data_IF_511754634783
#
_entry.id   IF_511754634783
#
_cell.length_a   1.000
_cell.length_b   1.000
_cell.length_c   1.000
_cell.angle_alpha   90.00
_cell.angle_beta   90.00
_cell.angle_gamma   90.00
#
_symmetry.space_group_name_H-M   'P 1'
#
loop_
_entity.id
_entity.type
_entity.pdbx_description
1 polymer ?
#
# COMPACT_ATOMS: atom_id res chain seq x y z
N UNK A 1 20.47 40.79 15.67
CA UNK A 1 20.47 39.67 14.47
C UNK A 1 21.93 39.91 14.06
N UNK A 2 22.65 38.15 14.03
CA UNK A 2 23.71 38.04 13.62
C UNK A 2 23.67 37.82 12.41
N UNK A 3 24.39 38.19 11.24
CA UNK A 3 24.68 37.77 9.54
C UNK A 3 25.98 38.00 8.95
N UNK A 4 26.27 36.92 8.09
CA UNK A 4 27.47 37.62 7.63
C UNK A 4 27.12 38.22 6.32
N UNK A 5 26.06 38.36 6.13
CA UNK A 5 25.55 39.62 4.72
C UNK A 5 24.43 39.99 5.46
N UNK A 6 24.09 41.21 4.70
CA UNK A 6 22.60 41.94 4.39
C UNK A 6 22.54 43.16 3.49
N UNK A 7 21.54 43.13 2.44
CA UNK A 7 21.48 44.15 1.66
C UNK A 7 21.07 45.31 2.21
N UNK A 8 21.18 46.41 1.35
CA UNK A 8 20.90 48.01 1.95
C UNK A 8 19.30 48.07 2.11
N UNK A 9 18.65 47.37 0.91
CA UNK A 9 17.11 47.22 0.69
C UNK A 9 16.66 46.45 2.09
N UNK A 10 16.95 45.93 2.11
CA UNK A 10 16.78 44.77 3.44
C UNK A 10 17.24 45.51 5.07
N UNK A 11 18.08 46.13 5.09
CA UNK A 11 18.29 46.93 6.52
C UNK A 11 17.64 47.98 6.58
N UNK A 12 16.66 48.75 5.12
CA UNK A 12 16.52 49.76 5.11
C UNK A 12 14.64 48.95 5.95
N UNK A 13 14.39 48.25 5.37
CA UNK A 13 13.10 47.42 5.93
C UNK A 13 12.94 47.18 6.92
N UNK A 14 14.06 46.56 7.83
CA UNK A 14 14.34 46.25 9.57
C UNK A 14 14.62 47.68 10.40
N UNK A 15 14.56 48.30 9.41
CA UNK A 15 14.69 49.96 10.43
C UNK A 15 13.41 50.50 10.58
N UNK A 16 12.53 50.49 9.25
CA UNK A 16 11.31 50.87 9.11
C UNK A 16 10.58 49.83 10.29
N UNK A 17 10.69 48.64 10.51
CA UNK A 17 10.00 47.65 11.23
C UNK A 17 10.43 48.20 12.69
N UNK A 18 11.68 48.32 12.92
CA UNK A 18 11.71 48.78 14.19
C UNK A 18 11.16 50.18 14.66
N UNK A 19 10.57 51.02 14.02
CA UNK A 19 9.97 52.09 13.59
C UNK A 19 8.56 52.06 14.37
N UNK A 20 7.98 51.16 13.54
CA UNK A 20 6.65 50.50 13.77
C UNK A 20 6.69 49.71 15.04
N UNK A 21 7.39 48.67 15.05
CA UNK A 21 7.15 47.93 16.66
C UNK A 21 7.44 48.48 17.63
N UNK A 22 8.18 49.72 17.83
CA UNK A 22 8.53 50.86 18.54
C UNK A 22 7.23 51.73 19.26
N UNK A 23 6.43 51.79 18.23
CA UNK A 23 4.88 52.29 19.10
C UNK A 23 3.89 51.19 19.70
N UNK A 24 4.31 49.70 19.69
CA UNK A 24 3.87 49.06 20.94
C UNK A 24 4.48 49.33 22.01
N UNK A 25 5.88 48.62 21.84
CA UNK A 25 6.86 48.04 22.90
C UNK A 25 8.05 49.01 22.20
N UNK A 26 8.97 49.54 23.55
CA UNK A 26 10.48 49.83 23.21
C UNK A 26 11.28 48.90 22.37
N UNK A 27 11.20 48.95 20.69
CA UNK A 27 12.29 48.04 20.48
C UNK A 27 13.42 48.77 19.60
N UNK A 28 14.62 47.46 19.73
CA UNK A 28 15.70 48.27 19.02
C UNK A 28 16.30 46.77 18.52
N UNK A 29 16.09 46.90 16.99
CA UNK A 29 17.19 45.93 16.02
C UNK A 29 18.70 46.43 15.52
N UNK A 30 19.28 45.72 16.24
CA UNK A 30 21.09 45.72 16.08
C UNK A 30 21.20 44.61 15.08
N UNK A 31 21.96 44.79 14.46
CA UNK A 31 22.64 44.05 13.25
C UNK A 31 23.99 44.04 13.72
N UNK A 32 24.64 42.28 13.67
CA UNK A 32 25.68 42.30 14.29
C UNK A 32 26.28 41.35 13.03
N UNK A 33 27.14 42.24 11.95
CA UNK A 33 28.22 41.49 10.86
C UNK A 33 29.17 40.85 11.52
N UNK A 34 29.09 39.52 11.17
CA UNK A 34 30.50 39.09 11.20
C UNK A 34 31.24 38.71 9.56
N UNK A 35 32.19 38.54 10.18
CA UNK A 35 33.00 37.57 9.50
C UNK A 35 33.25 36.17 9.28
N UNK A 36 32.69 34.84 8.09
CA UNK A 36 32.56 33.35 8.87
C UNK A 36 33.79 33.11 8.71
N UNK A 37 34.79 33.28 7.86
CA UNK A 37 35.98 32.75 8.12
C UNK A 37 36.42 32.21 8.87
N UNK A 38 36.56 32.85 10.35
CA UNK A 38 36.66 32.56 11.81
C UNK A 38 36.22 31.43 11.92
N UNK A 39 35.41 30.79 11.20
CA UNK A 39 34.89 28.99 10.89
C UNK A 39 34.96 28.47 10.47
N UNK A 40 36.32 28.71 9.46
CA UNK A 40 36.69 27.96 8.59
C UNK A 40 37.53 26.49 8.83
N UNK A 41 37.43 26.40 9.75
CA UNK A 41 37.92 24.66 10.38
C UNK A 41 36.91 24.08 10.64
N UNK A 42 35.44 24.37 10.84
CA UNK A 42 34.22 23.75 10.64
C UNK A 42 34.25 23.00 9.78
N UNK A 43 33.13 21.94 9.79
CA UNK A 43 32.21 21.59 8.86
C UNK A 43 31.27 22.32 8.33
N UNK A 44 30.78 22.46 7.10
CA UNK A 44 29.55 23.77 6.45
C UNK A 44 28.11 23.04 7.45
N UNK A 45 27.78 23.59 7.69
CA UNK A 45 26.15 23.53 8.23
C UNK A 45 25.24 23.94 6.80
N UNK A 46 24.62 22.28 6.29
CA UNK A 46 24.40 22.96 4.96
C UNK A 46 25.61 23.64 4.00
N UNK A 47 25.12 24.81 3.58
CA UNK A 47 26.21 25.50 2.51
C UNK A 47 26.81 26.32 2.96
N UNK A 48 26.65 26.39 4.43
CA UNK A 48 27.38 27.83 4.75
C UNK A 48 27.77 27.37 6.65
N UNK A 49 28.45 29.03 7.18
CA UNK A 49 28.62 29.08 8.23
C UNK A 49 27.81 29.93 9.48
N UNK A 50 26.28 29.83 8.98
CA UNK A 50 25.47 31.06 9.75
C UNK A 50 24.83 30.55 10.77
N UNK A 51 25.17 29.00 11.14
CA UNK A 51 24.69 28.40 12.22
C UNK A 51 25.96 28.75 13.45
N UNK A 52 27.06 28.70 13.25
CA UNK A 52 28.21 29.25 14.08
C UNK A 52 28.45 30.43 14.62
N UNK A 53 27.83 31.70 13.66
CA UNK A 53 27.53 32.92 14.30
C UNK A 53 26.99 33.01 15.87
N UNK A 54 26.29 31.95 16.64
CA UNK A 54 25.38 31.71 17.83
C UNK A 54 26.95 31.69 19.18
N UNK A 55 28.04 31.23 18.46
CA UNK A 55 29.12 31.23 19.77
C UNK A 55 29.65 31.59 19.96
N UNK A 56 30.23 33.17 19.06
CA UNK A 56 29.96 34.58 19.59
C UNK A 56 29.55 35.41 20.20
N UNK A 57 28.12 34.90 20.65
CA UNK A 57 26.97 35.93 21.17
C UNK A 57 27.91 36.21 22.68
N UNK A 58 28.70 36.15 23.05
CA UNK A 58 28.90 36.14 24.51
C UNK A 58 30.04 37.37 24.19
N UNK A 59 30.93 37.49 23.13
CA UNK A 59 31.92 38.39 22.84
C UNK A 59 31.45 39.29 22.01
N UNK A 60 30.11 39.08 21.12
CA UNK A 60 29.73 40.15 20.23
C UNK A 60 28.76 41.50 21.31
N UNK A 61 27.98 40.56 22.60
CA UNK A 61 27.04 41.40 22.72
C UNK A 61 27.62 42.49 24.07
N UNK A 62 27.99 43.33 24.59
CA UNK A 62 27.74 44.43 25.64
C UNK A 62 28.38 43.51 26.66
N UNK A 63 29.68 43.87 27.62
CA UNK A 63 30.03 43.06 29.19
C UNK A 63 29.00 43.78 29.99
N UNK A 64 28.29 44.58 29.90
CA UNK A 64 27.38 44.67 30.88
C UNK A 64 26.40 43.88 31.21
N UNK A 65 25.84 43.23 29.65
CA UNK A 65 24.75 42.13 29.60
C UNK A 65 24.90 41.30 30.19
N UNK A 66 24.00 40.52 31.51
CA UNK A 66 24.39 39.73 32.26
C UNK A 66 23.49 37.95 31.89
N UNK A 67 22.25 38.18 30.29
CA UNK A 67 21.86 37.13 29.97
C UNK A 67 21.43 37.73 28.69
N UNK A 68 20.70 36.73 28.24
CA UNK A 68 20.79 36.98 26.47
C UNK A 68 19.67 35.70 26.15
N UNK A 69 18.18 35.83 25.79
CA UNK A 69 17.31 34.60 24.77
C UNK A 69 17.86 34.69 23.48
N UNK A 70 18.32 33.42 23.07
CA UNK A 70 18.69 33.57 21.60
C UNK A 70 17.47 32.23 21.07
N UNK A 71 17.06 33.02 19.70
CA UNK A 71 16.28 32.01 19.28
C UNK A 71 16.68 32.03 17.69
N UNK A 72 16.54 30.88 17.09
CA UNK A 72 16.71 30.73 15.84
C UNK A 72 15.35 31.18 14.50
N UNK A 73 15.65 31.46 13.23
CA UNK A 73 15.23 32.39 12.64
C UNK A 73 13.52 31.57 12.02
N UNK A 74 13.56 29.77 12.60
CA UNK A 74 12.14 29.70 12.45
C UNK A 74 11.67 29.11 13.45
N UNK A 75 11.53 30.24 14.43
CA UNK A 75 11.15 29.63 15.75
C UNK A 75 9.58 30.88 15.27
N UNK A 76 8.33 30.72 16.12
CA UNK A 76 7.07 31.13 16.04
C UNK A 76 6.41 31.13 17.21
N UNK A 77 6.92 32.15 18.48
CA UNK A 77 6.43 32.53 19.77
C UNK A 77 5.17 32.84 19.97
N UNK A 78 4.22 32.05 20.60
CA UNK A 78 3.05 32.32 20.78
C UNK A 78 2.18 32.89 22.73
N UNK A 79 3.38 32.73 23.01
CA UNK A 79 3.55 33.81 24.37
C UNK A 79 4.13 34.53 25.08
N UNK A 80 4.13 35.20 25.93
CA UNK A 80 5.74 36.35 26.44
C UNK A 80 6.53 35.61 26.92
N UNK A 81 7.50 35.78 26.53
CA UNK A 81 8.48 34.96 27.18
C UNK A 81 9.40 36.20 28.32
N UNK A 82 8.79 37.02 28.51
CA UNK A 82 9.50 37.87 29.63
C UNK A 82 9.53 36.96 30.66
N UNK A 83 8.85 36.07 30.77
CA UNK A 83 8.78 35.14 32.40
C UNK A 83 10.12 34.80 32.44
N UNK A 84 11.09 34.33 31.29
CA UNK A 84 12.31 33.11 31.34
C UNK A 84 13.27 33.85 31.56
N UNK A 85 13.34 35.55 31.73
CA UNK A 85 14.41 36.51 32.08
C UNK A 85 14.15 36.62 34.06
N UNK A 86 13.26 36.17 34.50
CA UNK A 86 13.32 35.89 35.72
C UNK A 86 13.91 34.75 36.69
N UNK A 87 13.74 33.70 35.76
CA UNK A 87 14.25 32.50 36.25
C UNK A 87 16.04 32.51 36.50
N UNK A 88 16.12 32.12 37.87
CA UNK A 88 17.69 31.94 38.05
C UNK A 88 18.27 30.96 37.59
N UNK A 89 19.45 31.50 36.97
CA UNK A 89 20.47 30.50 36.21
C UNK A 89 21.43 29.70 37.19
N UNK A 90 21.54 30.59 38.28
CA UNK A 90 22.73 30.18 39.38
C UNK A 90 23.80 30.13 38.85
N UNK A 91 24.97 28.36 38.58
CA UNK A 91 25.91 28.53 37.65
C UNK A 91 26.05 27.96 36.43
N UNK A 92 24.54 27.23 36.27
CA UNK A 92 24.41 27.46 34.74
C UNK A 92 24.99 28.22 33.50
N UNK A 93 25.16 27.61 32.83
CA UNK A 93 25.55 28.35 30.91
C UNK A 93 24.39 28.65 30.59
N UNK A 94 23.53 28.18 30.30
CA UNK A 94 21.82 28.25 29.84
C UNK A 94 20.93 27.82 30.46
N UNK A 95 19.84 28.30 30.27
CA UNK A 95 18.31 27.02 30.13
C UNK A 95 18.13 26.84 28.74
N UNK A 96 17.87 25.42 28.86
CA UNK A 96 17.68 24.70 27.75
C UNK A 96 16.42 23.87 27.08
N UNK A 97 16.08 23.87 26.18
CA UNK A 97 14.90 22.16 25.84
C UNK A 97 15.94 21.46 25.29
N UNK A 98 15.56 20.51 25.69
CA UNK A 98 16.64 18.67 25.43
C UNK A 98 16.34 18.58 24.16
N UNK A 99 17.01 18.04 23.32
CA UNK A 99 17.05 17.45 22.30
C UNK A 99 16.36 15.94 21.91
N UNK A 100 15.72 15.29 20.90
CA UNK A 100 15.76 14.31 20.92
C UNK A 100 16.96 12.91 20.93
N UNK A 101 16.81 12.04 21.59
CA UNK A 101 17.94 11.58 22.75
C UNK A 101 18.97 10.92 22.13
N UNK A 102 18.70 10.46 20.90
CA UNK A 102 20.20 9.95 20.04
C UNK A 102 21.13 10.66 19.86
N UNK A 103 21.24 11.65 20.36
CA UNK A 103 22.29 12.35 20.30
C UNK A 103 23.38 12.48 20.96
N UNK A 104 22.80 12.03 22.35
CA UNK A 104 23.48 11.98 23.48
C UNK A 104 24.17 10.77 23.84
N UNK A 105 23.73 9.30 22.97
CA UNK A 105 24.41 8.60 23.13
C UNK A 105 25.77 8.48 22.04
N UNK A 106 25.60 9.28 20.99
CA UNK A 106 26.41 9.41 20.00
C UNK A 106 27.88 9.89 21.03
N UNK A 107 28.97 9.27 20.27
CA UNK A 107 30.38 9.69 20.63
C UNK A 107 30.93 10.54 19.09
N UNK A 108 31.28 11.63 19.90
CA UNK A 108 32.34 12.78 19.15
C UNK A 108 33.27 12.33 18.64
N UNK A 109 33.89 11.72 17.45
CA UNK A 109 34.74 11.85 17.12
C UNK A 109 36.27 13.05 17.16
N UNK A 110 37.43 12.01 17.37
CA UNK A 110 38.29 13.20 16.87
C UNK A 110 38.86 12.84 15.86
N UNK A 111 39.33 14.22 14.64
CA UNK A 111 40.24 13.60 13.64
C UNK A 111 41.39 13.28 13.73
N UNK A 112 42.08 13.14 14.71
CA UNK A 112 43.42 12.82 15.26
C UNK A 112 42.92 11.98 16.45
N UNK A 113 43.09 10.49 16.79
CA UNK A 113 43.01 9.44 17.68
C UNK A 113 44.24 9.73 18.65
N UNK A 114 45.58 9.68 18.00
CA UNK A 114 46.65 9.73 18.80
C UNK A 114 47.18 11.37 19.60
N UNK A 115 46.46 12.45 19.06
CA UNK A 115 46.01 13.30 20.25
C UNK A 115 45.12 13.77 20.57
N UNK A 116 44.03 13.72 20.42
CA UNK A 116 42.60 13.67 21.33
C UNK A 116 41.82 12.87 21.78
N UNK A 117 41.41 12.57 22.25
CA UNK A 117 40.21 11.44 22.77
C UNK A 117 39.29 11.40 21.78
N UNK A 118 38.37 10.64 21.79
CA UNK A 118 37.02 10.50 21.72
C UNK A 118 36.04 11.29 22.42
N UNK A 119 34.96 11.81 22.86
CA UNK A 119 34.47 12.84 23.80
C UNK A 119 32.98 11.88 23.52
N UNK A 120 31.99 11.89 24.77
CA UNK A 120 31.22 11.64 25.11
C UNK A 120 30.28 12.46 25.35
N UNK A 121 28.87 12.80 24.53
CA UNK A 121 27.42 14.20 25.05
C UNK A 121 27.18 13.47 26.74
N UNK A 122 26.32 14.81 27.12
CA UNK A 122 25.79 14.36 28.15
C UNK A 122 24.18 14.13 27.84
N UNK A 123 23.48 13.74 29.19
CA UNK A 123 22.12 13.36 28.61
C UNK A 123 20.95 14.17 28.92
N UNK A 124 21.93 15.68 28.68
CA UNK A 124 21.49 16.88 29.02
C UNK A 124 21.45 17.45 27.70
N UNK A 125 21.53 16.25 26.91
CA UNK A 125 21.74 17.61 24.94
C UNK A 125 20.74 17.83 25.13
N UNK A 126 20.87 19.14 24.21
CA UNK A 126 19.82 20.02 24.20
C UNK A 126 19.93 20.62 22.42
N UNK A 127 19.04 21.06 22.01
CA UNK A 127 19.07 21.86 20.57
C UNK A 127 19.39 23.38 21.00
N UNK A 128 20.13 23.45 19.71
CA UNK A 128 20.76 25.08 19.91
C UNK A 128 20.07 25.83 19.54
N UNK A 129 18.79 25.89 18.83
CA UNK A 129 17.71 26.94 18.39
C UNK A 129 17.00 27.79 19.42
N UNK A 130 17.10 27.05 20.78
CA UNK A 130 16.35 27.94 21.88
C UNK A 130 17.59 27.99 22.82
N UNK A 131 18.09 29.70 23.66
CA UNK A 131 18.67 29.26 24.49
C UNK A 131 18.75 30.81 25.53
N UNK A 132 18.40 30.13 26.56
CA UNK A 132 18.56 31.79 27.68
C UNK A 132 20.06 31.41 28.37
N UNK A 133 20.64 31.70 27.50
CA UNK A 133 22.12 32.32 27.81
C UNK A 133 22.35 32.99 28.86
N UNK A 134 23.31 32.37 29.79
CA UNK A 134 23.71 33.40 31.13
C UNK A 134 25.31 33.52 30.69
N UNK A 135 25.50 35.23 30.31
CA UNK A 135 26.59 35.23 29.68
C UNK A 135 27.84 35.72 30.77
N UNK A 136 27.20 35.88 31.67
CA UNK A 136 27.92 36.44 33.29
C UNK A 136 28.69 34.91 33.34
N UNK A 137 28.29 33.36 33.04
CA UNK A 137 28.94 32.25 33.49
C UNK A 137 29.76 32.20 32.33
N UNK A 138 29.02 32.37 31.04
CA UNK A 138 29.90 31.91 29.72
C UNK A 138 31.37 32.43 30.08
N UNK A 139 31.45 33.75 30.13
CA UNK A 139 32.46 34.62 29.86
C UNK A 139 33.78 34.38 30.91
N UNK A 140 33.21 33.56 31.81
CA UNK A 140 34.32 32.84 32.92
C UNK A 140 34.75 31.56 32.41
N UNK A 141 34.22 31.14 31.68
CA UNK A 141 34.84 29.89 31.24
C UNK A 141 35.44 30.08 29.77
N UNK A 142 36.38 29.85 28.96
CA UNK A 142 37.57 29.87 28.29
C UNK A 142 36.33 29.36 26.92
N UNK A 143 35.43 30.10 26.46
CA UNK A 143 34.53 29.47 25.50
C UNK A 143 34.61 29.53 24.10
N UNK A 144 35.48 30.42 23.83
CA UNK A 144 35.75 30.46 22.34
C UNK A 144 37.03 29.41 21.82
N UNK A 145 38.17 29.84 22.93
CA UNK A 145 39.05 29.11 23.01
C UNK A 145 38.69 27.06 22.41
N UNK A 146 38.20 26.99 23.65
CA UNK A 146 37.13 25.41 23.66
C UNK A 146 36.33 25.73 22.45
N UNK A 147 35.46 26.31 21.39
CA UNK A 147 34.73 25.90 20.74
C UNK A 147 35.92 26.03 19.32
N UNK A 148 37.20 27.20 19.18
CA UNK A 148 37.69 26.59 18.05
C UNK A 148 38.73 25.02 18.64
N UNK A 149 39.39 24.80 19.48
CA UNK A 149 39.44 23.61 19.53
C UNK A 149 38.82 22.05 18.98
N UNK A 150 37.25 22.18 19.52
CA UNK A 150 36.45 21.38 19.07
C UNK A 150 36.42 21.48 17.63
N UNK A 151 36.05 23.13 16.86
CA UNK A 151 36.13 22.81 15.74
C UNK A 151 36.92 22.30 14.40
N UNK A 152 38.46 22.54 15.09
CA UNK A 152 39.63 21.92 14.17
C UNK A 152 39.93 20.58 14.78
N UNK A 153 39.37 19.96 15.82
CA UNK A 153 40.33 18.59 16.14
C UNK A 153 39.01 17.58 15.79
N UNK A 154 37.70 17.81 15.88
CA UNK A 154 36.26 16.74 15.99
C UNK A 154 35.89 17.05 14.87
N UNK A 155 34.98 15.68 14.16
CA UNK A 155 33.90 15.95 13.57
C UNK A 155 32.56 16.11 13.62
N UNK A 156 32.47 17.11 13.79
CA UNK A 156 30.92 17.58 14.22
C UNK A 156 30.41 17.40 13.31
N UNK A 157 29.07 16.70 14.01
CA UNK A 157 28.29 16.07 12.78
C UNK A 157 26.78 16.70 12.80
N UNK A 158 26.58 17.85 14.02
CA UNK A 158 25.48 18.99 14.40
C UNK A 158 26.06 19.73 14.44
N UNK A 159 27.24 20.45 13.86
CA UNK A 159 27.41 21.79 14.01
C UNK A 159 28.03 22.54 15.32
N UNK A 160 27.37 23.66 15.46
CA UNK A 160 27.26 24.33 16.60
C UNK A 160 26.66 23.79 17.68
N UNK A 161 25.71 22.83 17.68
CA UNK A 161 25.11 22.16 18.77
C UNK A 161 25.86 21.08 19.50
N UNK A 162 26.72 20.49 18.19
CA UNK A 162 27.71 19.63 18.97
C UNK A 162 28.56 20.31 20.20
N UNK A 163 29.27 21.68 19.49
CA UNK A 163 30.01 22.36 20.39
C UNK A 163 29.60 22.96 21.66
N UNK A 164 28.14 23.55 21.79
CA UNK A 164 27.68 23.76 22.78
C UNK A 164 27.56 22.35 23.53
N UNK A 165 26.74 21.57 23.13
CA UNK A 165 26.72 20.40 23.85
C UNK A 165 27.77 19.67 24.91
N UNK A 166 28.82 20.16 23.87
CA UNK A 166 30.01 19.36 24.66
C UNK A 166 31.01 20.19 25.79
N UNK A 167 30.55 21.67 25.45
CA UNK A 167 31.28 22.98 26.40
C UNK A 167 30.40 23.16 27.55
N UNK A 168 29.06 22.90 27.32
CA UNK A 168 27.95 23.14 28.38
C UNK A 168 27.86 21.76 29.01
N UNK A 169 27.92 20.89 28.47
CA UNK A 169 28.13 19.66 29.11
C UNK A 169 27.01 19.57 30.17
N UNK A 170 26.31 18.91 31.47
CA UNK A 170 25.81 19.12 32.62
C UNK A 170 25.40 20.61 33.27
N UNK A 171 25.87 21.55 32.58
CA UNK A 171 25.46 22.68 33.10
C UNK A 171 24.76 23.66 32.28
N UNK A 172 23.69 22.61 32.12
CA UNK A 172 22.55 23.33 31.66
C UNK A 172 21.16 23.20 32.59
N UNK A 173 20.60 24.19 32.46
CA UNK A 173 18.91 24.16 33.19
C UNK A 173 17.83 23.85 32.40
N UNK A 174 17.50 22.52 32.59
CA UNK A 174 16.32 21.92 31.35
C UNK A 174 15.23 22.69 32.01
N UNK A 175 14.31 23.39 31.06
CA UNK A 175 13.15 24.13 30.84
C UNK A 175 12.30 23.71 30.19
N UNK A 176 11.18 24.03 30.79
CA UNK A 176 9.87 23.03 30.12
C UNK A 176 9.71 23.15 28.51
N UNK A 177 9.53 21.49 27.54
CA UNK A 177 9.48 21.81 26.55
C UNK A 177 8.27 22.16 25.31
N UNK A 178 7.50 23.29 26.18
CA UNK A 178 6.57 24.11 25.40
C UNK A 178 7.46 25.44 24.85
N UNK A 179 8.40 25.44 24.97
CA UNK A 179 9.17 26.55 24.62
C UNK A 179 10.14 26.08 23.55
N UNK A 180 10.01 24.97 22.94
CA UNK A 180 10.98 24.16 21.69
C UNK A 180 10.03 23.29 21.10
N UNK A 181 8.56 23.28 20.58
CA UNK A 181 7.98 22.10 20.12
C UNK A 181 8.26 22.25 18.52
N UNK A 182 9.21 21.13 18.13
CA UNK A 182 9.23 20.72 16.79
C UNK A 182 7.33 20.36 15.77
N UNK A 183 7.73 21.42 15.20
CA UNK A 183 6.52 20.62 14.12
C UNK A 183 6.33 19.29 13.78
N UNK A 184 7.48 18.75 13.49
CA UNK A 184 7.98 17.45 12.73
C UNK A 184 6.81 16.40 14.21
N UNK A 185 6.91 16.75 15.34
CA UNK A 185 6.10 16.03 16.53
C UNK A 185 4.13 15.69 16.01
N UNK A 186 3.86 16.28 14.85
CA UNK A 186 2.76 16.20 14.70
C UNK A 186 2.91 15.68 13.24
N UNK A 187 3.58 14.65 12.95
CA UNK A 187 4.22 13.89 11.67
C UNK A 187 4.38 12.96 11.68
N UNK A 188 4.64 11.81 10.88
CA UNK A 188 5.00 10.91 11.19
C UNK A 188 6.43 10.53 10.93
N UNK A 189 7.43 11.81 10.92
CA UNK A 189 8.92 11.41 10.96
C UNK A 189 9.36 11.97 11.91
N UNK A 190 8.64 12.79 13.07
CA UNK A 190 9.60 12.60 14.46
C UNK A 190 8.87 11.23 15.25
N UNK A 191 9.32 10.24 15.12
CA UNK A 191 8.66 9.22 15.98
C UNK A 191 9.09 8.86 17.05
N UNK A 192 8.52 9.49 18.27
CA UNK A 192 9.16 9.46 19.63
C UNK A 192 8.45 8.76 20.01
N UNK A 193 8.59 6.54 20.81
CA UNK A 193 8.43 6.25 20.83
C UNK A 193 8.17 5.73 22.39
N UNK A 194 9.19 6.06 23.27
CA UNK A 194 9.99 6.33 24.71
C UNK A 194 10.26 7.48 25.17
N UNK A 195 9.27 7.81 26.64
CA UNK A 195 9.82 9.00 27.61
C UNK A 195 10.73 8.22 28.68
N UNK A 196 10.82 8.97 29.50
CA UNK A 196 11.97 8.72 30.68
C UNK A 196 10.92 8.20 31.77
N UNK A 197 10.29 8.65 31.72
CA UNK A 197 9.31 8.01 32.98
C UNK A 197 8.91 6.42 32.18
N UNK A 198 9.22 6.26 31.25
CA UNK A 198 8.71 4.91 30.63
C UNK A 198 9.88 3.79 30.17
N UNK A 199 11.19 4.18 30.23
CA UNK A 199 12.28 3.36 29.57
C UNK A 199 13.73 3.68 29.94
N UNK A 200 14.29 3.62 30.43
CA UNK A 200 15.91 3.58 30.44
C UNK A 200 16.19 4.14 29.63
N UNK A 201 16.07 3.37 28.17
CA UNK A 201 16.57 4.13 26.87
C UNK A 201 15.33 4.58 26.38
N UNK A 202 15.11 5.73 26.59
CA UNK A 202 14.33 6.95 26.21
C UNK A 202 14.37 7.99 25.12
N UNK A 203 13.49 8.12 24.40
CA UNK A 203 13.82 8.98 22.97
C UNK A 203 13.75 10.36 23.43
N UNK A 204 13.58 10.73 24.17
CA UNK A 204 13.68 12.52 24.65
C UNK A 204 13.10 11.96 26.43
N UNK A 205 13.93 12.77 27.17
CA UNK A 205 14.35 13.03 27.93
C UNK A 205 13.49 14.05 28.82
N UNK A 206 12.49 13.84 28.71
CA UNK A 206 10.69 14.52 29.32
C UNK A 206 10.15 13.41 29.69
N UNK A 207 9.03 13.80 30.68
CA UNK A 207 8.39 12.43 31.23
C UNK A 207 6.97 12.86 29.79
N UNK A 208 6.17 11.61 29.85
CA UNK A 208 4.76 11.19 29.09
C UNK A 208 4.17 12.32 29.63
N UNK A 209 3.65 12.90 30.89
CA UNK A 209 2.51 14.24 31.31
C UNK A 209 3.62 15.09 30.72
N UNK A 210 4.95 16.03 30.70
CA UNK A 210 5.28 16.75 30.16
C UNK A 210 5.53 17.09 28.74
N UNK A 211 5.63 15.85 27.89
CA UNK A 211 5.35 15.84 26.63
C UNK A 211 3.96 15.69 25.85
N UNK A 212 2.93 15.51 26.64
CA UNK A 212 1.29 15.36 26.26
C UNK A 212 0.66 16.65 26.56
N UNK A 213 1.90 17.23 27.70
CA UNK A 213 1.26 19.45 27.91
C UNK A 213 1.94 19.74 27.19
N UNK A 214 3.41 20.00 26.68
CA UNK A 214 3.47 20.71 25.81
C UNK A 214 3.14 20.59 24.07
N UNK A 215 2.69 18.95 23.54
CA UNK A 215 1.93 19.20 22.47
C UNK A 215 0.46 20.41 22.70
N UNK A 216 0.01 20.22 23.67
CA UNK A 216 -1.54 21.19 23.96
C UNK A 216 -1.31 22.31 24.32
N UNK A 217 -0.07 22.86 25.06
CA UNK A 217 0.48 24.25 25.26
C UNK A 217 1.63 24.56 24.57
N UNK A 218 2.04 24.31 23.42
CA UNK A 218 2.89 25.20 22.87
C UNK A 218 3.25 26.87 23.07
N UNK A 219 4.36 27.11 23.68
CA UNK A 219 4.76 28.47 23.79
C UNK A 219 5.74 28.92 22.59
N UNK A 220 6.29 28.49 22.02
CA UNK A 220 7.18 28.38 20.70
C UNK A 220 7.32 27.25 19.93
N UNK A 221 6.50 27.63 18.64
CA UNK A 221 6.86 26.58 17.54
C UNK A 221 7.84 26.26 16.92
N UNK A 222 8.53 25.40 16.87
CA UNK A 222 10.23 24.88 16.06
C UNK A 222 9.81 24.43 14.78
N UNK A 223 10.26 25.17 13.72
CA UNK A 223 9.84 24.84 12.19
C UNK A 223 10.59 24.41 11.62
N UNK A 224 11.92 23.35 12.38
CA UNK A 224 13.24 22.81 12.18
C UNK A 224 13.23 21.78 11.74
N UNK A 225 12.11 21.78 10.37
CA UNK A 225 12.10 20.88 9.35
C UNK A 225 12.90 21.19 8.16
N UNK A 226 13.97 20.21 7.13
CA UNK A 226 13.92 20.89 5.91
C UNK A 226 13.30 22.15 4.58
N UNK A 227 11.87 21.45 5.26
CA UNK A 227 10.69 22.85 4.68
C UNK A 227 10.33 23.42 5.73
N UNK A 228 10.35 24.78 5.00
CA UNK A 228 10.44 25.77 5.63
C UNK A 228 8.84 26.00 5.36
N UNK A 229 7.91 27.10 5.95
CA UNK A 229 6.83 27.60 5.89
C UNK A 229 7.02 28.48 4.49
N UNK A 230 8.03 28.77 4.30
CA UNK A 230 8.30 29.93 3.62
C UNK A 230 9.06 29.33 1.88
N UNK A 231 8.77 27.76 1.91
CA UNK A 231 9.63 27.21 1.17
C UNK A 231 8.44 26.54 0.53
N UNK A 232 9.26 26.33 -0.95
CA UNK A 232 8.49 26.09 -2.00
C UNK A 232 8.40 24.62 -2.28
N UNK A 233 7.57 23.70 -2.82
CA UNK A 233 7.43 22.03 -2.49
C UNK A 233 8.94 21.16 -3.68
N UNK A 234 8.93 21.92 -4.36
CA UNK A 234 9.65 21.18 -5.46
C UNK A 234 11.03 20.92 -5.04
N UNK A 235 11.51 22.02 -4.21
CA UNK A 235 13.29 22.10 -3.53
C UNK A 235 13.40 20.65 -2.46
N UNK A 236 12.36 20.18 -2.18
CA UNK A 236 12.03 18.62 -1.76
C UNK A 236 10.85 17.85 -1.45
N UNK A 237 11.30 17.25 -2.29
CA UNK A 237 9.83 16.00 -2.75
C UNK A 237 8.93 15.35 -1.29
N UNK A 238 9.47 15.04 0.13
CA UNK A 238 8.82 14.59 1.11
C UNK A 238 7.82 15.26 1.87
N UNK A 239 6.86 14.36 1.84
CA UNK A 239 5.47 14.18 2.37
C UNK A 239 4.82 15.15 3.51
N UNK A 240 5.06 16.60 3.97
CA UNK A 240 4.63 17.41 5.04
C UNK A 240 3.26 18.35 4.30
N UNK A 241 3.59 18.98 3.25
CA UNK A 241 3.07 19.50 2.67
C UNK A 241 1.51 18.76 2.61
N UNK A 242 2.31 17.62 1.50
CA UNK A 242 1.22 16.65 1.26
C UNK A 242 0.51 16.11 2.02
N UNK A 243 0.59 15.89 3.27
CA UNK A 243 -0.12 15.56 4.74
C UNK A 243 -1.54 16.53 4.95
N UNK A 244 -1.22 17.74 4.45
CA UNK A 244 -1.79 19.11 4.73
C UNK A 244 -2.80 19.26 4.26
N UNK A 245 -3.19 18.40 2.84
CA UNK A 245 -4.15 18.75 1.66
C UNK A 245 -4.60 17.29 1.14
N UNK A 246 -3.47 16.07 2.38
CA UNK A 246 -4.45 14.47 1.56
C UNK A 246 -5.80 14.39 2.34
N UNK A 247 -6.54 14.46 1.24
CA UNK A 247 -8.23 14.34 1.76
C UNK A 247 -8.24 13.02 2.52
N UNK A 248 -7.51 12.13 2.62
CA UNK A 248 -7.82 10.64 3.79
C UNK A 248 -6.44 10.88 4.66
N UNK A 249 -5.68 11.88 4.81
CA UNK A 249 -4.82 12.08 5.94
C UNK A 249 -5.40 13.03 6.80
N UNK A 250 -6.36 12.34 7.57
CA UNK A 250 -6.82 13.15 8.89
C UNK A 250 -5.94 13.67 9.87
N UNK A 251 -5.10 12.97 10.24
CA UNK A 251 -3.55 13.36 10.99
C UNK A 251 -2.66 14.52 10.22
N UNK A 252 -2.92 15.56 10.64
CA UNK A 252 -2.89 16.32 12.08
C UNK A 252 -3.28 17.89 11.85
N UNK A 253 -4.29 17.90 12.57
CA UNK A 253 -4.89 19.17 12.46
C UNK A 253 -3.93 20.73 13.33
N UNK A 254 -3.27 19.95 14.12
CA UNK A 254 -2.12 21.18 14.87
C UNK A 254 -1.03 21.11 13.74
N UNK A 255 -0.76 20.52 12.80
CA UNK A 255 0.15 20.77 11.48
C UNK A 255 -0.20 22.02 10.97
N UNK A 256 -1.96 21.84 10.47
CA UNK A 256 -2.70 22.75 9.58
C UNK A 256 -2.68 23.82 10.72
N UNK A 257 -2.93 23.68 12.34
CA UNK A 257 -3.22 25.07 12.63
C UNK A 257 -1.73 25.74 12.90
N UNK A 258 -0.59 25.13 13.04
CA UNK A 258 0.68 25.90 13.11
C UNK A 258 1.12 26.59 12.17
N UNK A 259 1.04 25.77 10.60
CA UNK A 259 0.92 26.32 9.38
C UNK A 259 0.31 27.97 8.76
N UNK A 260 -0.99 27.77 9.55
CA UNK A 260 -1.79 28.59 9.27
C UNK A 260 -1.67 29.83 9.87
N UNK A 261 -1.03 29.97 11.58
CA UNK A 261 -1.12 30.70 12.21
C UNK A 261 0.72 31.56 11.94
N UNK A 262 1.78 30.49 11.36
CA UNK A 262 3.01 31.24 11.10
C UNK A 262 2.20 32.32 10.00
N UNK A 263 1.61 31.86 9.31
CA UNK A 263 1.03 33.09 7.92
C UNK A 263 0.29 34.04 8.25
N UNK A 264 -0.63 33.48 9.24
CA UNK A 264 -0.71 34.73 10.06
C UNK A 264 -0.30 36.00 10.69
N UNK A 265 1.33 35.75 11.02
CA UNK A 265 1.58 36.37 11.55
C UNK A 265 2.77 36.71 10.81
N UNK A 266 3.25 36.00 9.85
CA UNK A 266 3.81 36.69 8.71
C UNK A 266 3.53 38.08 7.90
N UNK A 267 1.67 37.86 7.70
CA UNK A 267 0.60 38.62 7.18
C UNK A 267 0.69 39.73 7.75
N UNK A 268 0.80 39.56 9.32
CA UNK A 268 0.45 40.73 10.38
C UNK A 268 1.99 41.73 10.25
N UNK A 269 3.60 41.10 10.35
CA UNK A 269 4.66 41.89 10.20
C UNK A 269 4.36 43.06 9.42
N UNK A 270 4.68 43.93 10.01
CA UNK A 270 4.63 45.49 9.13
C UNK A 270 5.68 45.65 8.11
N UNK A 271 6.03 46.19 7.14
CA UNK A 271 6.95 46.60 5.97
C UNK A 271 7.01 45.03 5.12
N UNK A 272 6.88 44.31 5.81
CA UNK A 272 6.86 43.07 5.02
C UNK A 272 5.62 42.15 4.39
N UNK A 273 4.41 42.42 4.70
CA UNK A 273 3.16 42.43 4.96
C UNK A 273 2.57 41.80 3.27
N UNK A 274 3.32 42.90 2.29
CA UNK A 274 2.89 42.77 0.57
C UNK A 274 3.95 41.70 0.08
N UNK A 275 5.15 41.92 0.13
CA UNK A 275 5.79 40.60 -0.19
C UNK A 275 5.49 38.95 0.22
N UNK A 276 5.38 39.06 1.54
CA UNK A 276 4.92 37.97 1.91
C UNK A 276 3.97 37.58 1.17
N UNK A 277 2.97 38.05 1.43
CA UNK A 277 1.54 37.88 0.75
C UNK A 277 1.93 37.31 -0.67
N UNK A 278 2.96 38.07 -1.66
CA UNK A 278 3.37 38.06 -2.67
C UNK A 278 4.18 36.09 -2.65
N UNK A 279 4.54 35.85 -2.12
CA UNK A 279 5.40 34.76 -1.79
C UNK A 279 4.39 34.08 -1.42
N UNK A 280 2.99 34.29 -0.66
CA UNK A 280 2.33 32.95 -0.02
C UNK A 280 1.60 32.45 -1.40
N UNK A 281 1.26 33.57 -2.34
CA UNK A 281 0.41 33.16 -3.69
C UNK A 281 1.61 32.33 -4.32
N UNK A 282 2.25 32.30 -4.56
CA UNK A 282 3.53 31.99 -5.20
C UNK A 282 3.34 30.50 -4.86
N UNK A 283 3.59 29.93 -3.97
CA UNK A 283 3.87 29.22 -3.28
C UNK A 283 2.46 27.92 -3.14
N UNK A 284 1.85 28.82 -2.96
CA UNK A 284 -0.40 27.63 -3.22
C UNK A 284 -0.01 27.37 -4.81
N UNK A 285 0.38 28.22 -5.63
CA UNK A 285 0.37 28.37 -6.82
C UNK A 285 1.32 27.06 -7.39
N UNK A 286 2.52 26.98 -7.15
CA UNK A 286 3.82 25.69 -6.93
C UNK A 286 3.19 24.78 -6.23
N UNK A 287 2.87 24.73 -5.03
CA UNK A 287 2.18 23.30 -4.93
C UNK A 287 1.05 22.80 -5.40
N UNK A 288 -0.08 23.31 -6.01
CA UNK A 288 -1.59 22.99 -7.02
C UNK A 288 -0.64 22.37 -8.49
N UNK A 289 0.70 23.06 -8.68
CA UNK A 289 1.78 22.24 -9.86
C UNK A 289 2.23 21.32 -9.79
N UNK A 290 2.93 21.21 -8.16
CA UNK A 290 3.57 20.02 -7.69
C UNK A 290 2.79 18.80 -7.44
N UNK A 291 1.27 18.96 -6.76
CA UNK A 291 0.30 18.18 -6.79
C UNK A 291 0.01 17.83 -8.31
N UNK A 292 -0.66 18.49 -9.01
CA UNK A 292 -1.07 17.72 -10.28
C UNK A 292 0.20 16.60 -11.30
N UNK A 293 0.70 16.99 -11.02
CA UNK A 293 2.22 16.43 -11.79
C UNK A 293 2.34 15.13 -10.98
N UNK A 294 1.93 15.36 -9.67
CA UNK A 294 2.35 14.23 -8.78
C UNK A 294 1.50 13.15 -8.53
N UNK A 295 0.46 13.68 -9.06
CA UNK A 295 -1.60 13.29 -9.20
C UNK A 295 -1.43 12.22 -10.56
N UNK A 296 -0.71 13.06 -11.88
CA UNK A 296 -0.80 12.93 -12.93
C UNK A 296 0.55 11.29 -13.44
N UNK A 297 1.54 11.24 -12.50
CA UNK A 297 2.41 10.73 -11.89
C UNK A 297 1.82 9.08 -11.93
N UNK A 298 1.22 9.07 -10.56
CA UNK A 298 0.34 8.09 -9.90
C UNK A 298 -0.48 7.61 -10.59
N UNK A 299 -1.36 8.24 -11.26
CA UNK A 299 -2.59 7.86 -12.18
C UNK A 299 -1.72 7.21 -13.36
N UNK A 300 -1.02 7.71 -14.22
CA UNK A 300 -0.32 7.24 -15.20
C UNK A 300 0.76 5.72 -14.79
N UNK A 301 1.21 5.72 -13.57
CA UNK A 301 2.28 3.82 -13.35
C UNK A 301 0.93 3.36 -12.76
N UNK A 302 -0.96 4.05 -12.49
CA UNK A 302 -1.81 2.84 -12.30
C UNK A 302 -2.70 2.23 -13.23
N UNK A 303 -2.62 2.87 -14.85
CA UNK A 303 -2.87 3.45 -15.88
C UNK A 303 -2.10 1.78 -16.35
N UNK A 304 -0.69 2.25 -16.24
CA UNK A 304 0.38 1.41 -16.87
C UNK A 304 0.53 -0.42 -16.25
N UNK A 305 -0.21 -0.62 -14.96
CA UNK A 305 -0.21 -1.27 -14.00
C UNK A 305 -1.48 -2.54 -14.03
N UNK A 306 -2.80 -1.96 -14.55
CA UNK A 306 -3.91 -1.80 -15.15
C UNK A 306 -3.66 -2.43 -16.92
N UNK A 307 -3.24 -1.87 -17.59
CA UNK A 307 -2.93 -2.40 -19.00
C UNK A 307 -2.07 -3.78 -18.91
N UNK A 308 -1.11 -3.70 -18.20
CA UNK A 308 -0.45 -5.17 -17.75
C UNK A 308 -1.26 -6.39 -17.00
N UNK A 309 -2.09 -6.26 -16.39
CA UNK A 309 -2.94 -6.87 -16.23
C UNK A 309 -4.03 -7.27 -16.79
N UNK A 310 -4.60 -6.34 -17.87
CA UNK A 310 -5.72 -6.70 -19.10
C UNK A 310 -4.79 -7.87 -19.78
N UNK A 311 -3.76 -7.54 -20.16
CA UNK A 311 -2.89 -8.26 -21.18
C UNK A 311 -2.96 -9.10 -20.55
N UNK A 312 -2.56 -9.93 -19.18
CA UNK A 312 -2.02 -10.98 -18.46
C UNK A 312 -4.15 -11.94 -18.51
N UNK A 313 -5.19 -11.50 -18.53
CA UNK A 313 -6.39 -11.62 -18.70
C UNK A 313 -6.62 -11.90 -19.36
N UNK A 314 -6.33 -11.23 -20.65
CA UNK A 314 -7.00 -11.30 -22.35
C UNK A 314 -6.07 -12.64 -22.52
N UNK A 315 -4.97 -13.01 -22.32
CA UNK A 315 -4.11 -13.94 -22.98
C UNK A 315 -4.97 -15.23 -21.97
N UNK A 316 -5.17 -15.65 -20.77
CA UNK A 316 -5.65 -16.57 -20.08
C UNK A 316 -7.24 -16.48 -20.58
N UNK A 317 -8.08 -15.56 -21.18
CA UNK A 317 -9.37 -15.67 -21.74
C UNK A 317 -9.30 -16.69 -22.95
N UNK A 318 -7.82 -16.51 -24.18
CA UNK A 318 -7.76 -17.07 -25.53
C UNK A 318 -7.31 -18.39 -24.73
N UNK A 319 -6.57 -18.90 -24.09
CA UNK A 319 -6.77 -19.85 -23.56
C UNK A 319 -7.62 -20.80 -23.51
N UNK A 320 -8.65 -20.26 -22.25
CA UNK A 320 -9.63 -21.09 -21.82
C UNK A 320 -10.69 -20.90 -23.56
N UNK A 321 -10.42 -20.12 -23.88
CA UNK A 321 -11.26 -19.98 -25.10
C UNK A 321 -10.80 -21.49 -26.33
N UNK A 322 -10.01 -21.89 -26.50
CA UNK A 322 -8.92 -23.03 -27.14
C UNK A 322 -9.42 -24.20 -26.57
N UNK A 323 -8.87 -24.48 -25.01
CA UNK A 323 -9.42 -25.31 -24.28
C UNK A 323 -10.83 -25.88 -24.63
N UNK A 324 -11.86 -24.80 -24.67
CA UNK A 324 -13.53 -25.00 -24.57
C UNK A 324 -13.67 -25.72 -26.13
N UNK A 325 -13.05 -25.32 -27.11
CA UNK A 325 -12.97 -25.36 -28.67
C UNK A 325 -12.71 -27.04 -28.19
N UNK A 326 -11.25 -27.28 -27.77
CA UNK A 326 -11.02 -28.57 -27.69
C UNK A 326 -12.02 -29.75 -27.54
N UNK A 327 -12.73 -29.33 -26.13
CA UNK A 327 -13.34 -30.24 -25.38
C UNK A 327 -14.77 -30.06 -26.43
N UNK A 328 -15.41 -28.78 -26.99
CA UNK A 328 -16.47 -29.31 -27.75
C UNK A 328 -16.02 -30.48 -29.03
N UNK A 329 -14.96 -30.20 -29.80
CA UNK A 329 -14.59 -31.12 -30.52
C UNK A 329 -14.36 -32.82 -30.13
N UNK A 330 -14.08 -33.32 -28.94
CA UNK A 330 -14.14 -34.07 -27.98
C UNK A 330 -15.52 -34.82 -28.06
N UNK A 331 -16.22 -34.04 -27.65
CA UNK A 331 -17.73 -34.10 -27.38
C UNK A 331 -18.20 -34.32 -28.27
N UNK A 332 -17.83 -34.10 -29.89
CA UNK A 332 -18.49 -33.96 -31.07
C UNK A 332 -17.72 -36.10 -31.37
N UNK A 333 -16.71 -36.12 -31.57
CA UNK A 333 -16.00 -37.38 -31.90
C UNK A 333 -16.83 -38.41 -30.68
N UNK A 334 -16.68 -38.14 -29.96
CA UNK A 334 -17.46 -39.09 -28.78
C UNK A 334 -18.95 -40.07 -29.71
N UNK A 335 -19.74 -38.75 -29.43
CA UNK A 335 -21.36 -38.77 -30.44
C UNK A 335 -20.80 -39.42 -31.80
N UNK A 336 -20.01 -40.26 -32.59
CA UNK A 336 -19.64 -40.39 -33.43
C UNK A 336 -19.39 -42.03 -33.22
N UNK A 337 -18.74 -42.83 -32.21
CA UNK A 337 -18.82 -43.96 -31.77
C UNK A 337 -19.29 -45.37 -32.02
N UNK A 338 -18.99 -46.45 -32.28
CA UNK A 338 -19.72 -47.53 -32.78
C UNK A 338 -21.01 -47.75 -31.58
N UNK A 339 -22.02 -48.08 -32.21
CA UNK A 339 -23.17 -48.26 -31.31
C UNK A 339 -24.26 -48.99 -32.34
N UNK A 340 -24.65 -48.91 -33.45
CA UNK A 340 -25.59 -48.62 -34.57
C UNK A 340 -25.84 -50.48 -33.97
N UNK A 341 -24.92 -51.20 -34.25
CA UNK A 341 -25.29 -52.83 -34.19
C UNK A 341 -25.71 -53.11 -32.72
N UNK A 342 -25.37 -52.58 -31.50
CA UNK A 342 -26.03 -52.53 -29.83
C UNK A 342 -27.68 -52.21 -29.85
N UNK A 343 -27.50 -50.89 -31.07
CA UNK A 343 -28.74 -50.18 -31.12
C UNK A 343 -29.50 -51.19 -31.81
N UNK A 344 -29.26 -51.73 -32.67
CA UNK A 344 -30.39 -52.96 -33.76
C UNK A 344 -30.92 -54.15 -32.83
N UNK A 345 -29.71 -54.92 -32.00
CA UNK A 345 -29.87 -56.07 -30.89
C UNK A 345 -30.39 -55.48 -29.62
N UNK A 346 -30.75 -54.15 -29.41
CA UNK A 346 -31.51 -53.83 -28.15
C UNK A 346 -33.13 -53.69 -28.91
N UNK A 347 -33.35 -53.70 -30.06
CA UNK A 347 -34.67 -53.68 -30.46
C UNK A 347 -35.25 -54.80 -30.63
N UNK A 348 -36.87 -54.73 -30.29
CA UNK A 348 -38.06 -55.53 -29.39
C UNK A 348 -37.59 -56.90 -30.14
N UNK A 349 -37.52 -56.67 -31.33
CA UNK A 349 -37.39 -57.64 -32.33
C UNK A 349 -36.33 -58.27 -32.66
N UNK A 350 -35.21 -58.15 -32.10
CA UNK A 350 -33.79 -59.14 -32.08
C UNK A 350 -34.31 -59.83 -30.58
N UNK A 351 -34.66 -59.33 -29.50
CA UNK A 351 -34.82 -59.83 -28.17
C UNK A 351 -35.98 -60.48 -28.22
N UNK A 352 -36.88 -60.57 -28.93
CA UNK A 352 -38.33 -61.68 -29.25
C UNK A 352 -37.57 -62.56 -29.42
N UNK A 353 -36.90 -62.71 -31.38
CA UNK A 353 -36.40 -63.08 -31.95
C UNK A 353 -35.34 -64.57 -31.37
N UNK A 354 -34.18 -63.82 -30.57
CA UNK A 354 -33.27 -64.40 -29.88
C UNK A 354 -33.86 -65.34 -28.85
N UNK A 355 -35.33 -65.51 -27.90
CA UNK A 355 -35.41 -66.00 -27.08
C UNK A 355 -36.77 -66.84 -27.78
N UNK A 356 -37.29 -66.28 -29.16
CA UNK A 356 -38.32 -67.68 -30.02
C UNK A 356 -36.53 -68.86 -30.50
N UNK A 357 -36.06 -68.17 -30.64
CA UNK A 357 -35.11 -69.50 -31.35
C UNK A 357 -34.26 -70.22 -29.91
N UNK A 358 -34.40 -69.67 -28.72
CA UNK A 358 -33.47 -70.06 -28.17
C UNK A 358 -34.66 -71.66 -27.15
N UNK A 359 -35.55 -70.93 -26.94
CA UNK A 359 -37.36 -71.96 -26.57
C UNK A 359 -37.16 -72.79 -27.65
N UNK A 360 -37.27 -72.57 -29.27
CA UNK A 360 -37.53 -74.18 -30.30
C UNK A 360 -36.47 -74.89 -29.84
N UNK A 361 -35.68 -74.91 -29.51
CA UNK A 361 -34.74 -76.42 -29.27
C UNK A 361 -35.05 -76.94 -28.56
N UNK A 362 -36.50 -76.79 -27.72
CA UNK A 362 -36.94 -77.79 -26.87
C UNK A 362 -37.98 -78.46 -27.46
N UNK A 363 -38.57 -79.42 -27.36
CA UNK A 363 -39.98 -80.57 -28.27
C UNK A 363 -40.82 -79.50 -27.33
N UNK A 364 -42.12 -79.46 -27.87
CA UNK A 364 -43.26 -78.64 -27.49
C UNK A 364 -43.01 -77.59 -26.06
N UNK A 365 -41.52 -76.64 -26.46
CA UNK A 365 -41.46 -75.42 -25.83
C UNK A 365 -42.75 -74.59 -25.72
N UNK A 366 -44.52 -74.60 -26.52
CA UNK A 366 -44.74 -73.67 -26.62
C UNK A 366 -45.87 -73.99 -25.50
N UNK A 367 -46.05 -75.23 -25.06
CA UNK A 367 -46.66 -75.38 -23.95
C UNK A 367 -46.00 -75.10 -22.51
N UNK A 368 -45.01 -74.57 -22.27
CA UNK A 368 -44.43 -73.98 -21.07
C UNK A 368 -44.55 -72.50 -20.80
N UNK A 369 -45.33 -72.40 -19.58
CA UNK A 369 -45.81 -71.38 -19.17
C UNK A 369 -44.10 -70.52 -19.37
N UNK A 370 -43.18 -70.85 -18.66
CA UNK A 370 -42.29 -69.53 -18.85
C UNK A 370 -41.69 -68.97 -20.04
N UNK A 371 -42.16 -69.38 -21.05
CA UNK A 371 -41.99 -68.77 -22.47
C UNK A 371 -42.58 -68.00 -22.50
N UNK A 372 -43.93 -67.57 -22.29
CA UNK A 372 -45.19 -67.17 -21.97
C UNK A 372 -44.95 -65.58 -21.27
N UNK A 373 -44.28 -65.84 -20.11
CA UNK A 373 -44.03 -64.78 -19.29
C UNK A 373 -42.51 -64.37 -19.40
N UNK A 374 -41.72 -65.36 -20.24
CA UNK A 374 -40.11 -64.58 -20.88
C UNK A 374 -40.78 -63.56 -21.73
N UNK A 375 -41.64 -63.98 -22.56
CA UNK A 375 -42.34 -63.16 -23.97
C UNK A 375 -42.51 -61.93 -23.28
N UNK A 376 -43.21 -61.87 -22.42
CA UNK A 376 -44.40 -60.85 -21.79
C UNK A 376 -43.15 -59.95 -20.90
N UNK A 377 -42.27 -60.54 -20.20
CA UNK A 377 -41.17 -59.85 -19.37
C UNK A 377 -40.16 -58.86 -20.40
N UNK A 378 -39.93 -59.45 -21.45
CA UNK A 378 -39.00 -58.42 -22.66
C UNK A 378 -39.85 -57.33 -23.02
N UNK A 379 -40.86 -57.88 -23.46
CA UNK A 379 -41.82 -56.68 -24.16
C UNK A 379 -42.08 -55.52 -22.84
N UNK A 380 -42.37 -55.68 -21.26
CA UNK A 380 -42.49 -54.60 -20.47
C UNK A 380 -41.63 -53.86 -19.90
N UNK A 381 -39.90 -54.50 -20.42
CA UNK A 381 -38.91 -53.97 -20.05
C UNK A 381 -38.54 -53.30 -21.08
N UNK A 382 -38.69 -53.68 -22.22
CA UNK A 382 -38.56 -52.98 -23.20
C UNK A 382 -39.18 -51.46 -23.37
N UNK A 383 -40.46 -51.63 -23.16
CA UNK A 383 -41.87 -50.77 -22.99
C UNK A 383 -40.98 -49.55 -21.86
N UNK A 384 -40.62 -49.96 -20.42
CA UNK A 384 -40.03 -49.08 -19.40
C UNK A 384 -39.06 -48.61 -19.58
N UNK A 385 -38.00 -49.41 -20.65
CA UNK A 385 -36.64 -48.49 -21.21
C UNK A 385 -37.05 -47.44 -22.46
N UNK A 386 -38.28 -48.16 -23.17
CA UNK A 386 -38.03 -46.66 -24.00
C UNK A 386 -38.73 -45.81 -23.30
N UNK A 387 -39.82 -45.83 -22.67
CA UNK A 387 -40.42 -44.39 -22.00
C UNK A 387 -38.95 -43.91 -20.97
N UNK A 388 -38.32 -44.55 -20.15
CA UNK A 388 -37.16 -43.20 -19.75
C UNK A 388 -36.09 -42.78 -20.57
N UNK A 389 -36.27 -43.57 -21.86
CA UNK A 389 -35.26 -42.67 -22.99
C UNK A 389 -35.80 -41.21 -23.14
N UNK A 390 -37.34 -41.39 -23.73
CA UNK A 390 -38.19 -40.58 -24.04
C UNK A 390 -38.35 -39.40 -23.32
N UNK A 391 -38.30 -39.62 -21.83
CA UNK A 391 -38.15 -38.72 -21.07
C UNK A 391 -36.65 -38.19 -20.77
N UNK A 392 -35.95 -38.84 -20.84
CA UNK A 392 -34.31 -38.58 -20.80
C UNK A 392 -34.04 -36.95 -21.71
N UNK A 393 -34.59 -37.45 -23.25
CA UNK A 393 -34.69 -36.32 -24.38
C UNK A 393 -35.17 -35.03 -24.18
N UNK A 394 -36.60 -35.41 -23.50
CA UNK A 394 -37.47 -34.02 -23.45
C UNK A 394 -36.89 -33.54 -22.27
N UNK A 395 -35.66 -33.77 -21.09
CA UNK A 395 -35.28 -33.36 -20.06
C UNK A 395 -34.13 -32.39 -20.82
N UNK A 396 -33.59 -33.08 -21.35
CA UNK A 396 -32.32 -32.31 -22.43
C UNK A 396 -31.84 -32.93 -24.19
N UNK A 397 -32.63 -32.01 -24.88
CA UNK A 397 -32.66 -32.49 -26.16
C UNK A 397 -31.40 -32.96 -26.61
N UNK A 398 -30.00 -32.81 -26.38
CA UNK A 398 -29.01 -32.79 -26.43
C UNK A 398 -28.68 -34.70 -26.24
N UNK A 399 -29.56 -34.98 -25.91
CA UNK A 399 -29.46 -36.78 -25.62
C UNK A 399 -29.96 -37.36 -26.89
N UNK A 400 -30.66 -36.91 -27.72
CA UNK A 400 -31.42 -37.68 -28.83
C UNK A 400 -30.03 -38.59 -29.61
N UNK A 401 -29.94 -39.54 -29.38
CA UNK A 401 -29.16 -40.43 -30.34
C UNK A 401 -29.60 -39.61 -31.94
N UNK A 402 -28.39 -39.78 -32.74
CA UNK A 402 -28.91 -39.62 -34.35
C UNK A 402 -28.63 -40.62 -35.22
N UNK A 403 -29.12 -40.80 -36.12
CA UNK A 403 -29.78 -41.38 -36.90
C UNK A 403 -28.73 -42.72 -37.17
N UNK A 404 -29.47 -44.09 -37.10
CA UNK A 404 -28.76 -45.37 -37.62
C UNK A 404 -27.77 -45.10 -38.46
N UNK A 405 -27.69 -44.64 -39.88
CA UNK A 405 -26.90 -44.57 -40.62
C UNK A 405 -25.83 -43.65 -40.55
N UNK A 406 -26.32 -42.76 -39.22
CA UNK A 406 -24.48 -42.24 -39.05
C UNK A 406 -23.50 -42.21 -38.04
N UNK A 407 -23.72 -43.60 -37.67
CA UNK A 407 -22.40 -44.49 -36.99
C UNK A 407 -21.60 -45.43 -37.75
N UNK A 408 -20.31 -45.55 -37.57
CA UNK A 408 -19.22 -46.06 -38.20
C UNK A 408 -19.46 -47.90 -38.22
N UNK A 409 -20.47 -48.09 -37.25
CA UNK A 409 -20.26 -49.64 -37.18
C UNK A 409 -22.02 -49.87 -38.14
N UNK A 410 -22.73 -49.27 -38.75
CA UNK A 410 -23.92 -49.10 -39.77
C UNK A 410 -24.15 -50.46 -40.16
N UNK A 411 -23.19 -50.65 -40.69
CA UNK A 411 -22.83 -51.99 -41.60
C UNK A 411 -23.22 -53.24 -40.84
N UNK A 412 -22.75 -53.28 -39.64
CA UNK A 412 -23.07 -54.49 -38.35
C UNK A 412 -24.13 -54.32 -38.11
N UNK A 413 -24.74 -52.94 -37.69
CA UNK A 413 -26.62 -53.38 -37.84
C UNK A 413 -26.79 -53.90 -38.90
N UNK A 414 -26.92 -53.42 -39.98
CA UNK A 414 -27.23 -53.91 -41.10
C UNK A 414 -27.37 -55.62 -41.17
N UNK A 415 -26.20 -56.28 -40.66
CA UNK A 415 -25.78 -57.49 -40.22
C UNK A 415 -27.05 -58.06 -39.31
N UNK A 416 -27.55 -57.44 -38.31
CA UNK A 416 -28.11 -57.82 -37.14
C UNK A 416 -29.44 -57.74 -37.70
N UNK A 417 -29.86 -56.94 -38.36
CA UNK A 417 -31.15 -57.11 -38.66
C UNK A 417 -31.51 -57.73 -40.03
N UNK A 418 -30.70 -58.27 -41.27
CA UNK A 418 -30.84 -59.26 -42.07
C UNK A 418 -30.54 -60.73 -41.08
N UNK A 419 -30.24 -60.59 -39.79
CA UNK A 419 -30.03 -62.12 -39.28
C UNK A 419 -31.64 -62.55 -38.75
N UNK A 420 -31.20 -63.96 -38.95
CA UNK A 420 -32.55 -64.55 -38.57
C UNK A 420 -33.27 -64.37 -37.47
N UNK A 421 -32.53 -64.70 -36.35
CA UNK A 421 -33.61 -64.08 -35.23
C UNK A 421 -34.05 -62.91 -35.47
N UNK A 422 -33.92 -61.55 -35.75
CA UNK A 422 -34.27 -60.26 -36.01
C UNK A 422 -35.56 -60.47 -36.84
N UNK A 423 -35.60 -61.33 -38.02
CA UNK A 423 -36.17 -61.48 -38.93
C UNK A 423 -37.22 -62.40 -38.34
N UNK A 424 -37.14 -63.11 -37.01
CA UNK A 424 -38.30 -63.80 -36.83
C UNK A 424 -38.88 -62.89 -35.96
N UNK A 425 -38.17 -62.60 -35.14
CA UNK A 425 -38.87 -61.59 -34.56
C UNK A 425 -39.91 -60.61 -34.46
N UNK A 426 -39.45 -60.05 -36.02
CA UNK A 426 -40.08 -59.48 -36.85
C UNK A 426 -41.76 -59.70 -37.45
N UNK A 427 -41.50 -61.02 -37.87
CA UNK A 427 -42.89 -61.71 -37.99
C UNK A 427 -43.36 -62.03 -36.78
N UNK A 428 -43.16 -62.35 -35.90
CA UNK A 428 -43.49 -62.79 -34.51
C UNK A 428 -44.23 -61.50 -34.04
N UNK A 429 -43.81 -60.48 -33.81
CA UNK A 429 -44.52 -59.67 -33.64
C UNK A 429 -45.63 -59.12 -34.75
N UNK A 430 -45.52 -59.15 -36.01
CA UNK A 430 -47.04 -59.29 -36.83
C UNK A 430 -47.72 -59.93 -36.69
N UNK A 431 -47.54 -61.14 -36.31
CA UNK A 431 -48.06 -62.15 -35.76
C UNK A 431 -48.80 -61.92 -34.80
N UNK A 432 -49.04 -61.43 -33.99
CA UNK A 432 -49.13 -61.23 -32.48
C UNK A 432 -50.20 -60.09 -32.90
N UNK A 433 -50.16 -58.88 -33.46
CA UNK A 433 -50.91 -58.27 -33.52
C UNK A 433 -52.52 -58.77 -34.07
N UNK A 434 -51.92 -59.50 -34.89
CA UNK A 434 -53.17 -60.43 -35.72
C UNK A 434 -53.85 -61.84 -35.25
N UNK A 435 -53.75 -62.30 -33.83
CA UNK A 435 -53.89 -63.11 -33.05
C UNK A 435 -54.95 -64.08 -33.28
N UNK A 436 -56.34 -62.77 -33.41
CA UNK A 436 -57.72 -63.00 -33.56
C UNK A 436 -57.75 -63.64 -34.91
N UNK A 437 -57.25 -63.34 -35.88
CA UNK A 437 -57.16 -63.78 -37.64
C UNK A 437 -56.38 -64.46 -38.08
N UNK A 438 -55.98 -65.36 -37.17
CA UNK A 438 -54.95 -66.72 -37.00
C UNK A 438 -53.34 -66.85 -37.12
N UNK A 439 -52.97 -65.32 -37.09
CA UNK A 439 -51.70 -64.89 -37.18
C UNK A 439 -50.40 -65.63 -36.64
N UNK A 440 -50.78 -66.25 -35.55
CA UNK A 440 -50.18 -67.40 -34.52
C UNK A 440 -49.70 -68.71 -35.73
N UNK A 441 -51.09 -69.03 -36.17
CA UNK A 441 -50.91 -70.15 -36.78
C UNK A 441 -50.14 -70.04 -38.10
N UNK A 442 -50.27 -69.19 -39.14
CA UNK A 442 -49.29 -68.41 -39.52
C UNK A 442 -48.01 -67.73 -39.76
N UNK A 443 -47.63 -67.44 -38.68
CA UNK A 443 -46.64 -67.83 -38.35
C UNK A 443 -45.87 -68.96 -37.84
N UNK A 444 -46.36 -69.71 -37.79
CA UNK A 444 -45.73 -71.59 -37.45
C UNK A 444 -45.12 -71.67 -38.73
N UNK A 445 -45.84 -71.43 -39.64
CA UNK A 445 -45.20 -71.72 -41.42
C UNK A 445 -44.45 -70.63 -41.92
N UNK A 446 -44.43 -69.56 -41.67
CA UNK A 446 -43.70 -68.29 -41.92
C UNK A 446 -41.92 -68.39 -41.47
N UNK A 447 -42.51 -69.04 -39.88
CA UNK A 447 -40.79 -69.53 -39.32
C UNK A 447 -39.95 -70.56 -39.68
N UNK A 448 -41.01 -71.30 -40.13
CA UNK A 448 -40.88 -72.85 -40.89
C UNK A 448 -39.64 -72.47 -42.34
N UNK A 449 -40.70 -71.66 -43.35
CA UNK A 449 -40.11 -70.69 -44.74
C UNK A 449 -38.54 -70.23 -44.23
N UNK A 450 -38.93 -69.10 -42.76
CA UNK A 450 -37.64 -68.72 -42.63
C UNK A 450 -36.41 -69.14 -42.52
N UNK A 451 -36.55 -70.02 -41.63
CA UNK A 451 -35.46 -71.45 -41.58
C UNK A 451 -35.01 -72.09 -42.01
N UNK A 452 -35.50 -72.32 -43.60
CA UNK A 452 -34.91 -72.94 -44.78
C UNK A 452 -34.14 -71.88 -45.37
N UNK A 453 -34.77 -70.28 -45.75
CA UNK A 453 -34.29 -69.52 -46.32
C UNK A 453 -32.63 -69.36 -45.66
N UNK A 454 -32.85 -69.05 -44.30
CA UNK A 454 -31.44 -69.10 -43.70
C UNK A 454 -30.36 -70.22 -43.46
N UNK A 455 -30.80 -71.06 -43.97
CA UNK A 455 -30.16 -72.53 -44.24
C UNK A 455 -29.74 -72.88 -45.36
N UNK A 456 -30.36 -72.15 -46.58
CA UNK A 456 -30.25 -71.69 -48.15
C UNK A 456 -29.12 -71.04 -48.57
N UNK A 457 -28.98 -69.60 -47.18
CA UNK A 457 -28.02 -68.87 -47.17
C UNK A 457 -26.52 -69.08 -46.39
N UNK A 458 -26.68 -70.26 -45.75
CA UNK A 458 -25.40 -70.32 -44.95
C UNK A 458 -24.51 -71.82 -46.05
N UNK A 459 -24.70 -72.08 -46.52
CA UNK A 459 -24.23 -72.69 -48.13
C UNK A 459 -23.39 -71.68 -48.84
#
# INVERSE_FOLDING_TARGET
MLTDCITAPTQQKLNQLQDELSQIYPCKIKIHKLDVEIFKDAPLWGDNYMAYLRLKIPDILPDNLERCLYLDVDMLALKDLRILFTLDLASYCAGVVYDFAFQHKRILETKDINKYPNLSFHKEYFCSAFMLLNLKTIRKIDFWQKAINLMRNYKLKFADQDVLNIIFANKVLKLNFTYQVHIGIFTHVLSIKTLNDESENWDLNYTRAEFEYAKANVTIYHYSSPRKVWADAFSCPHFWRWNIYDPFCDTNKQLKYAYNLWWKMALCTPIFKNELLALKFELERLDLEYYALNLSNKLYTKDQENQKQNLILSEKVIKLENENKTLQNEIINLKQTKGAALRAQNQLAYKLGTTLMSYSKTKFFYLNPKFYLTLLSIKSKHKKSKKAYENLIFSNPSFKLPLLETYADYDEALKVQNFFSYRLGLEFIKASKTWYKGGLVKFYFKAKNLKKEFKKKKV
#
